data_IF_214832393271
#
_entry.id   IF_214832393271
#
_cell.length_a   1.000
_cell.length_b   1.000
_cell.length_c   1.000
_cell.angle_alpha   90.00
_cell.angle_beta   90.00
_cell.angle_gamma   90.00
#
_symmetry.space_group_name_H-M   'P 1'
#
loop_
_entity.id
_entity.type
_entity.pdbx_description
1 polymer ?
#
# COMPACT_ATOMS: atom_id res chain seq x y z
N UNK A 1 2.70 7.70 10.16
CA UNK A 1 3.41 6.49 9.10
C UNK A 1 2.18 6.54 7.99
N UNK A 2 2.68 6.26 6.50
CA UNK A 2 2.27 6.45 5.17
C UNK A 2 2.60 5.03 4.78
N UNK A 3 1.50 4.12 4.40
CA UNK A 3 1.80 2.53 3.88
C UNK A 3 1.61 3.16 2.01
N UNK A 4 2.80 2.76 0.98
CA UNK A 4 2.62 3.13 0.05
C UNK A 4 2.33 1.42 -0.22
N UNK A 5 1.12 1.58 -1.19
CA UNK A 5 0.95 0.21 -1.86
C UNK A 5 0.86 0.03 -3.34
N UNK A 6 1.79 -0.70 -3.78
CA UNK A 6 1.68 -1.04 -5.62
C UNK A 6 0.99 -2.15 -5.46
N UNK A 7 -0.23 -2.07 -6.52
CA UNK A 7 -1.10 -3.31 -6.79
C UNK A 7 -1.31 -3.10 -8.00
N UNK A 8 -2.60 -4.54 -8.29
CA UNK A 8 -2.87 -4.56 -9.64
C UNK A 8 -4.24 -5.67 -8.79
N UNK A 9 -5.36 -5.16 -9.38
CA UNK A 9 -6.58 -6.10 -9.51
C UNK A 9 -6.45 -7.12 -10.31
N UNK A 10 -6.01 -7.45 -11.22
CA UNK A 10 -5.90 -8.72 -11.99
C UNK A 10 -5.06 -9.47 -11.46
N UNK A 11 -3.73 -9.01 -10.54
CA UNK A 11 -2.98 -9.83 -10.28
C UNK A 11 -3.31 -10.77 -8.82
N UNK A 12 -3.01 -11.94 -8.71
CA UNK A 12 -3.64 -12.84 -8.19
C UNK A 12 -3.09 -13.17 -6.86
N UNK A 13 -1.82 -12.89 -6.69
CA UNK A 13 -0.96 -12.17 -5.14
C UNK A 13 -1.85 -11.42 -4.33
N UNK A 14 -2.26 -10.00 -4.88
CA UNK A 14 -2.63 -8.79 -4.48
C UNK A 14 -4.33 -9.46 -4.31
N UNK A 15 -4.90 -9.82 -5.10
CA UNK A 15 -6.28 -10.22 -4.50
C UNK A 15 -6.66 -11.14 -3.18
N UNK A 16 -4.93 -11.85 -2.99
CA UNK A 16 -5.04 -12.12 -1.33
C UNK A 16 -4.76 -11.45 -0.58
N UNK A 17 -3.63 -10.60 -0.68
CA UNK A 17 -2.72 -9.27 0.43
C UNK A 17 -4.36 -8.34 0.43
N UNK A 18 -4.46 -7.64 -0.54
CA UNK A 18 -5.46 -6.43 -0.31
C UNK A 18 -6.35 -6.63 0.98
N UNK A 19 -7.14 -8.04 0.78
CA UNK A 19 -8.19 -7.88 1.93
C UNK A 19 -7.62 -8.31 3.44
N UNK A 20 -6.47 -8.46 3.67
CA UNK A 20 -5.30 -8.48 4.49
C UNK A 20 -5.19 -7.40 5.26
N UNK A 21 -4.96 -6.59 4.45
CA UNK A 21 -4.56 -5.46 4.30
C UNK A 21 -5.70 -4.14 4.44
N UNK A 22 -6.41 -4.55 4.29
CA UNK A 22 -7.80 -3.70 4.68
C UNK A 22 -8.25 -4.05 5.95
N UNK A 23 -7.87 -5.41 6.73
CA UNK A 23 -8.49 -5.27 7.90
C UNK A 23 -7.79 -4.69 8.52
N UNK A 24 -6.20 -4.70 8.76
CA UNK A 24 -5.02 -4.04 8.85
C UNK A 24 -5.17 -2.59 9.00
N UNK A 25 -5.82 -1.86 8.04
CA UNK A 25 -6.01 -0.28 8.06
C UNK A 25 -7.31 -0.07 8.44
N UNK A 26 -8.35 -1.03 9.00
CA UNK A 26 -9.54 -0.47 9.55
C UNK A 26 -8.96 -0.87 10.96
N UNK A 27 -7.93 -1.74 11.45
CA UNK A 27 -7.76 -1.57 12.83
C UNK A 27 -6.39 -0.40 13.11
N UNK A 28 -5.58 0.09 12.05
CA UNK A 28 -4.74 1.04 12.49
C UNK A 28 -5.41 2.28 11.80
N UNK A 29 -5.84 2.76 10.90
CA UNK A 29 -6.18 4.26 10.59
C UNK A 29 -6.32 5.26 11.51
N UNK A 30 -6.87 4.65 12.69
CA UNK A 30 -7.15 5.67 13.92
C UNK A 30 -5.80 5.89 14.35
N UNK A 31 -5.07 5.41 14.75
CA UNK A 31 -3.88 5.46 15.32
C UNK A 31 -2.85 5.95 14.80
N UNK A 32 -2.93 6.59 13.64
CA UNK A 32 -1.82 7.30 12.75
C UNK A 32 -1.25 6.41 11.73
N UNK A 33 -1.97 5.77 10.68
CA UNK A 33 -1.56 5.35 9.76
C UNK A 33 -2.23 5.58 8.69
N UNK A 34 -1.78 5.46 7.82
CA UNK A 34 -2.26 6.37 6.27
C UNK A 34 -1.73 5.35 5.58
N UNK A 35 -2.57 4.89 4.42
CA UNK A 35 -2.52 3.83 3.45
C UNK A 35 -2.82 4.85 1.96
N UNK A 36 -1.62 4.93 1.16
CA UNK A 36 -1.76 5.52 -0.47
C UNK A 36 -0.95 3.92 -0.98
N UNK A 37 -2.97 3.35 -1.85
CA UNK A 37 -2.66 2.73 -3.11
C UNK A 37 -2.65 3.14 -3.92
N UNK A 38 -1.66 2.45 -5.11
CA UNK A 38 -1.13 3.37 -6.31
C UNK A 38 -1.37 1.59 -7.50
N UNK A 39 -1.96 2.24 -8.57
CA UNK A 39 -2.27 1.24 -9.28
C UNK A 39 -1.13 1.25 -10.21
N UNK A 40 -0.92 -0.05 -10.81
CA UNK A 40 -0.11 -0.17 -11.99
C UNK A 40 -0.83 -0.27 -13.15
N UNK A 41 -2.70 -0.49 -13.12
CA UNK A 41 -2.96 -0.66 -14.28
C UNK A 41 -3.77 -0.07 -14.90
N UNK A 42 -2.75 -0.21 -16.68
CA UNK A 42 -3.50 0.51 -17.44
C UNK A 42 -5.24 1.22 -17.74
N UNK A 43 -5.61 -0.02 -17.30
CA UNK A 43 -7.38 0.28 -17.88
C UNK A 43 -7.90 0.16 -16.46
N UNK A 44 -9.01 1.08 -16.11
CA UNK A 44 -9.27 1.35 -15.40
C UNK A 44 -10.43 0.79 -14.41
N UNK A 45 -11.38 0.33 -15.84
CA UNK A 45 -12.46 -0.12 -15.00
C UNK A 45 -12.78 -1.17 -13.64
N UNK A 46 -11.88 -2.08 -14.13
CA UNK A 46 -11.53 -3.04 -12.75
C UNK A 46 -11.62 -2.96 -11.80
N UNK A 47 -10.24 -1.63 -11.94
CA UNK A 47 -9.69 -1.42 -10.53
C UNK A 47 -11.00 -0.58 -9.67
N UNK A 48 -11.64 0.56 -10.34
CA UNK A 48 -12.44 0.91 -9.82
C UNK A 48 -13.75 0.61 -9.09
N UNK A 49 -13.97 -1.15 -9.79
CA UNK A 49 -15.15 -1.88 -9.39
C UNK A 49 -14.61 -2.87 -8.37
N UNK A 50 -13.56 -3.01 -8.33
CA UNK A 50 -12.44 -3.32 -6.92
C UNK A 50 -12.57 -2.92 -5.96
N UNK A 51 -12.38 -1.79 -5.90
CA UNK A 51 -12.43 -0.60 -4.68
C UNK A 51 -13.28 -0.60 -4.27
N UNK A 52 -14.59 -0.24 -5.11
CA UNK A 52 -16.06 -0.61 -4.66
C UNK A 52 -16.50 -1.88 -3.93
N UNK A 53 -16.66 -2.32 -4.59
CA UNK A 53 -16.65 -4.22 -3.89
C UNK A 53 -16.17 -4.38 -2.88
N UNK A 54 -15.38 -3.90 -2.43
CA UNK A 54 -14.12 -4.64 -1.47
C UNK A 54 -14.11 -3.08 -0.45
N UNK A 55 -14.42 -1.73 -0.54
CA UNK A 55 -14.56 -0.71 0.65
C UNK A 55 -13.22 -0.19 1.11
N UNK A 56 -12.33 -0.04 -0.16
CA UNK A 56 -10.99 0.08 0.20
C UNK A 56 -11.13 1.74 -0.06
N UNK A 57 -11.06 2.26 0.99
CA UNK A 57 -11.11 3.60 1.74
C UNK A 57 -10.32 4.50 2.03
N UNK A 58 -9.21 3.45 2.01
CA UNK A 58 -7.44 4.28 2.05
C UNK A 58 -7.64 5.02 0.26
N UNK A 59 -6.47 6.19 0.30
CA UNK A 59 -6.27 6.87 -0.59
C UNK A 59 -5.53 5.66 -1.64
N UNK A 60 -6.76 5.71 -2.98
CA UNK A 60 -6.17 5.43 -4.22
C UNK A 60 -6.13 6.23 -5.41
N UNK A 61 -4.95 5.80 -5.93
CA UNK A 61 -4.21 6.66 -6.90
C UNK A 61 -3.44 6.01 -8.33
N UNK A 62 -2.98 6.25 -9.06
CA UNK A 62 -2.75 5.91 -10.74
C UNK A 62 -2.13 6.76 -10.79
N UNK A 63 -0.70 6.25 -11.77
CA UNK A 63 -0.04 7.21 -12.90
C UNK A 63 -0.79 7.67 -14.20
N UNK A 64 -0.90 9.16 -14.05
CA UNK A 64 -1.57 9.51 -15.24
C UNK A 64 -0.50 10.34 -16.40
N UNK A 65 0.71 10.57 -15.83
CA UNK A 65 1.39 11.73 -16.58
C UNK A 65 2.40 10.95 -17.26
N UNK A 66 1.87 10.70 -18.99
CA UNK A 66 3.21 9.65 -19.23
C UNK A 66 4.25 10.62 -20.01
N UNK A 67 4.89 11.25 -19.58
CA UNK A 67 5.50 12.07 -19.58
C UNK A 67 6.93 12.38 -18.47
N UNK A 68 6.60 11.52 -17.39
CA UNK A 68 7.60 11.14 -16.17
C UNK A 68 7.71 9.93 -16.12
N UNK A 69 8.44 9.44 -15.55
CA UNK A 69 9.03 8.17 -15.30
C UNK A 69 7.70 7.85 -14.01
N UNK A 70 7.53 6.26 -14.38
CA UNK A 70 6.26 5.87 -13.65
C UNK A 70 6.43 5.71 -12.38
N UNK A 71 5.99 4.97 -11.47
CA UNK A 71 6.13 4.34 -10.39
C UNK A 71 7.02 3.17 -10.28
N UNK A 72 6.90 2.28 -11.35
CA UNK A 72 7.97 0.86 -11.41
C UNK A 72 9.34 1.63 -11.72
N UNK A 73 9.72 2.58 -12.60
CA UNK A 73 10.89 3.38 -12.48
C UNK A 73 11.34 4.19 -11.33
N UNK A 74 10.67 4.92 -10.50
CA UNK A 74 11.03 5.98 -9.37
C UNK A 74 11.62 4.65 -8.25
N UNK A 75 10.97 3.98 -7.75
CA UNK A 75 10.39 3.16 -6.56
C UNK A 75 11.54 1.73 -6.83
N UNK A 76 11.69 1.12 -8.58
CA UNK A 76 12.33 0.33 -8.41
C UNK A 76 11.45 -0.92 -7.89
N UNK A 77 10.06 -1.13 -8.98
CA UNK A 77 8.74 -2.06 -8.74
C UNK A 77 8.49 -3.17 -9.73
N UNK A 78 10.06 -4.33 -9.45
CA UNK A 78 9.45 -5.11 -10.58
C UNK A 78 8.05 -6.45 -9.98
N UNK A 79 7.58 -6.18 -9.21
CA UNK A 79 6.57 -7.16 -8.96
C UNK A 79 5.65 -6.46 -8.23
N UNK A 80 4.25 -6.96 -8.35
CA UNK A 80 3.43 -6.47 -7.43
C UNK A 80 2.95 -7.83 -6.35
N UNK A 81 2.53 -7.60 -5.34
CA UNK A 81 2.22 -6.67 -4.80
C UNK A 81 3.30 -5.90 -4.15
N UNK A 82 3.81 -4.95 -3.83
CA UNK A 82 4.55 -3.99 -3.08
C UNK A 82 4.26 -2.91 -2.09
N UNK A 83 5.20 -2.97 -0.93
CA UNK A 83 4.76 -2.42 0.44
C UNK A 83 5.70 -1.31 0.21
N UNK A 84 5.64 -0.40 1.01
CA UNK A 84 6.77 0.91 1.37
C UNK A 84 6.19 1.61 2.57
N UNK A 85 6.94 1.47 3.66
CA UNK A 85 6.46 1.89 4.89
C UNK A 85 7.46 3.35 4.83
N UNK A 86 6.27 4.64 5.35
CA UNK A 86 7.06 5.54 5.25
C UNK A 86 7.08 6.25 6.50
N UNK A 87 8.32 6.75 7.13
CA UNK A 87 8.07 7.52 8.51
C UNK A 87 6.99 9.39 7.93
N UNK A 88 6.92 10.05 9.03
CA UNK A 88 6.70 10.88 9.08
C UNK A 88 7.21 11.82 8.45
N UNK A 89 8.09 11.88 8.31
CA UNK A 89 9.20 12.54 7.10
C UNK A 89 9.14 12.23 5.79
N UNK A 90 8.59 11.36 5.41
CA UNK A 90 8.57 10.11 3.92
C UNK A 90 9.28 9.50 3.49
N UNK A 91 10.78 9.25 4.10
CA UNK A 91 11.76 8.42 4.36
C UNK A 91 11.34 7.38 4.28
N UNK A 92 11.91 5.98 3.68
CA UNK A 92 11.59 4.31 3.47
C UNK A 92 12.17 4.32 4.68
N UNK A 93 10.97 3.82 5.81
CA UNK A 93 11.54 3.15 7.11
C UNK A 93 11.44 1.18 6.98
N UNK A 94 10.73 0.96 5.81
CA UNK A 94 10.56 -0.54 5.87
C UNK A 94 10.48 -0.99 4.29
N UNK A 95 10.26 -2.40 3.97
CA UNK A 95 9.77 -2.34 2.73
C UNK A 95 9.12 -4.24 2.98
N UNK A 96 8.01 -4.30 2.05
CA UNK A 96 7.67 -5.60 1.54
C UNK A 96 7.30 -6.59 3.36
N UNK A 97 6.87 -5.71 4.50
CA UNK A 97 6.76 -6.14 5.18
C UNK A 97 5.96 -7.33 5.21
N UNK A 98 5.34 -7.99 6.08
CA UNK A 98 3.87 -9.46 5.59
C UNK A 98 3.09 -8.91 6.55
N UNK A 99 1.97 -8.65 5.73
CA UNK A 99 0.68 -7.92 6.55
C UNK A 99 0.41 -8.58 8.24
N UNK A 100 0.41 -10.14 7.88
CA UNK A 100 -0.36 -11.02 9.22
C UNK A 100 0.76 -11.02 10.52
N UNK A 101 2.07 -10.66 10.00
CA UNK A 101 3.06 -11.06 10.88
C UNK A 101 3.76 -9.86 11.13
N UNK A 102 4.61 -9.61 10.24
CA UNK A 102 5.89 -8.38 10.39
C UNK A 102 4.90 -7.28 10.11
N UNK A 103 4.37 -6.81 9.23
CA UNK A 103 4.02 -5.54 9.22
C UNK A 103 3.18 -5.08 10.82
N UNK A 104 2.55 -6.30 11.10
CA UNK A 104 1.42 -5.43 12.93
C UNK A 104 3.10 -5.32 13.89
N UNK A 105 3.40 -6.02 13.87
CA UNK A 105 4.99 -6.17 14.80
C UNK A 105 5.63 -4.87 14.71
N UNK A 106 6.04 -4.64 13.22
CA UNK A 106 6.60 -3.39 13.03
C UNK A 106 6.07 -2.10 13.07
N UNK A 107 4.79 -2.11 13.03
CA UNK A 107 3.66 -0.50 13.20
C UNK A 107 3.38 -0.44 14.46
N UNK A 108 3.28 -1.85 15.57
CA UNK A 108 2.87 -2.16 16.86
C UNK A 108 4.77 -1.56 17.72
N UNK A 109 5.55 -1.42 17.34
CA UNK A 109 6.68 -1.32 18.06
C UNK A 109 7.00 0.00 17.47
N UNK A 110 6.78 0.82 16.24
CA UNK A 110 7.11 2.25 15.96
C UNK A 110 6.22 3.30 16.80
N UNK A 111 4.76 2.69 16.95
CA UNK A 111 3.65 3.19 17.60
C UNK A 111 4.20 3.36 19.42
N UNK A 112 4.87 2.33 19.56
CA UNK A 112 5.56 2.42 21.13
C UNK A 112 7.05 3.26 21.40
N UNK A 113 7.51 3.59 19.97
CA UNK A 113 8.41 4.09 20.27
C UNK A 113 9.73 3.44 20.40
N UNK A 114 9.78 2.29 19.52
CA UNK A 114 10.66 1.21 20.05
C UNK A 114 11.50 1.13 18.86
N UNK A 115 10.80 1.91 17.34
CA UNK A 115 11.80 1.90 16.43
C UNK A 115 11.80 3.52 15.98
N UNK A 116 13.25 3.96 15.55
CA UNK A 116 13.20 5.25 15.39
C UNK A 116 13.13 5.22 13.66
#
# INVERSE_FOLDING_TARGET
>A
ITILYFWDSTCGHCKKETPRLKEFYDEYKDKGVEIVALTLENEFTGWKKYIQENDLDWINGYESDFERPNFLWYYYIPTTPKKLVLGPDKTIIAKNLDVETTLRTFIDDYLAGKVK
#
